data_IF_668937588353
#
_entry.id   IF_668937588353
#
_cell.length_a   1.000
_cell.length_b   1.000
_cell.length_c   1.000
_cell.angle_alpha   90.00
_cell.angle_beta   90.00
_cell.angle_gamma   90.00
#
_symmetry.space_group_name_H-M   'P 1'
#
loop_
_entity.id
_entity.type
_entity.pdbx_description
1 polymer ?
#
# COMPACT_ATOMS: atom_id res chain seq x y z
N UNK A 1 14.53 9.08 -13.78
CA UNK A 1 13.56 8.38 -12.80
C UNK A 1 12.55 7.10 -13.69
N UNK A 2 11.98 7.17 -14.75
CA UNK A 2 11.61 6.30 -15.55
C UNK A 2 12.47 4.49 -15.80
N UNK A 3 13.64 4.98 -15.83
CA UNK A 3 14.56 3.86 -15.81
C UNK A 3 15.14 3.25 -14.59
N UNK A 4 14.98 4.17 -13.46
CA UNK A 4 14.93 3.06 -12.37
C UNK A 4 13.25 2.70 -11.72
N UNK A 5 12.04 3.24 -12.27
CA UNK A 5 11.31 2.49 -12.15
C UNK A 5 11.22 1.18 -12.79
N UNK A 6 11.50 1.07 -13.57
CA UNK A 6 11.79 -0.03 -15.16
C UNK A 6 12.38 -1.16 -14.14
N UNK A 7 13.66 -0.55 -13.87
CA UNK A 7 14.63 -1.46 -13.35
C UNK A 7 13.97 -2.37 -11.91
N UNK A 8 13.39 -1.20 -11.47
CA UNK A 8 12.44 -1.54 -10.07
C UNK A 8 11.65 -3.04 -10.15
N UNK A 9 10.67 -2.52 -11.00
CA UNK A 9 10.03 -3.40 -11.83
C UNK A 9 10.22 -4.94 -12.28
N UNK A 10 11.18 -4.91 -13.00
CA UNK A 10 11.87 -6.15 -13.41
C UNK A 10 12.57 -6.93 -11.88
N UNK A 11 12.85 -6.28 -11.41
CA UNK A 11 12.74 -7.11 -10.14
C UNK A 11 11.92 -7.22 -8.89
N UNK A 12 11.52 -6.70 -9.11
CA UNK A 12 9.82 -7.05 -7.86
C UNK A 12 9.13 -8.40 -8.42
N UNK A 13 9.10 -8.97 -7.82
CA UNK A 13 8.51 -10.44 -6.97
C UNK A 13 7.19 -10.61 -5.98
N UNK A 14 5.94 -10.99 -6.66
CA UNK A 14 5.06 -11.29 -5.85
C UNK A 14 5.06 -11.86 -4.47
N UNK A 15 5.87 -13.46 -4.74
CA UNK A 15 6.47 -14.27 -3.38
C UNK A 15 6.74 -13.44 -2.69
N UNK A 16 8.26 -12.41 -2.60
CA UNK A 16 9.33 -11.76 -2.08
C UNK A 16 8.83 -10.81 -1.64
N UNK A 17 8.45 -9.92 -2.47
CA UNK A 17 8.22 -8.05 -1.52
C UNK A 17 6.34 -8.25 -1.64
N UNK A 18 5.81 -8.84 -2.35
CA UNK A 18 4.39 -8.76 -2.24
C UNK A 18 3.83 -9.26 -0.99
N UNK A 19 3.67 -10.36 -0.54
CA UNK A 19 3.45 -11.21 0.58
C UNK A 19 4.35 -10.45 1.70
N UNK A 20 4.15 -9.63 2.91
CA UNK A 20 4.43 -8.78 3.55
C UNK A 20 5.40 -9.49 4.64
N UNK A 21 5.36 -10.53 4.82
CA UNK A 21 6.47 -11.49 6.05
C UNK A 21 7.57 -11.87 5.05
N UNK A 22 7.40 -12.14 3.71
CA UNK A 22 9.03 -12.92 3.33
C UNK A 22 9.26 -11.33 2.95
N UNK A 23 8.76 -10.58 2.23
CA UNK A 23 9.34 -9.31 2.20
C UNK A 23 10.43 -8.85 3.66
N UNK A 24 9.83 -9.22 4.92
CA UNK A 24 10.25 -8.46 6.32
C UNK A 24 11.52 -9.39 6.29
N UNK A 25 11.61 -10.88 5.72
CA UNK A 25 12.54 -11.90 6.09
C UNK A 25 13.89 -11.92 4.57
N UNK A 26 13.53 -11.45 3.52
CA UNK A 26 14.10 -11.56 2.49
C UNK A 26 15.49 -10.33 2.91
N UNK A 27 15.26 -9.57 3.69
CA UNK A 27 15.83 -8.09 4.24
C UNK A 27 16.38 -8.65 5.42
N UNK A 28 16.15 -9.89 5.69
CA UNK A 28 16.61 -9.88 7.41
C UNK A 28 16.10 -8.77 8.57
N UNK A 29 15.12 -8.37 8.60
CA UNK A 29 14.06 -7.66 9.40
C UNK A 29 13.56 -8.45 9.90
N UNK A 30 13.16 -9.61 9.82
CA UNK A 30 11.46 -10.12 10.41
C UNK A 30 11.65 -10.56 12.02
N UNK A 31 13.05 -10.79 12.66
CA UNK A 31 13.51 -11.77 14.11
C UNK A 31 13.22 -9.79 14.89
N UNK A 32 12.09 -9.61 15.74
CA UNK A 32 11.64 -8.85 16.86
C UNK A 32 12.93 -9.03 17.49
N UNK A 33 13.58 -10.22 17.93
CA UNK A 33 14.70 -10.76 18.99
C UNK A 33 15.97 -9.28 18.88
N UNK A 34 15.97 -9.58 16.98
CA UNK A 34 17.54 -9.10 16.22
C UNK A 34 17.39 -7.03 16.45
N UNK A 35 16.09 -6.98 15.90
CA UNK A 35 15.70 -5.40 15.56
C UNK A 35 14.32 -5.35 16.40
N UNK A 36 13.99 -4.67 17.57
CA UNK A 36 13.06 -4.83 18.62
C UNK A 36 12.31 -3.54 18.45
N UNK A 37 12.91 -2.18 17.91
CA UNK A 37 12.12 -0.73 17.69
C UNK A 37 11.52 -0.89 16.42
N UNK A 38 11.07 -1.90 15.40
CA UNK A 38 10.72 -2.06 14.58
C UNK A 38 9.16 -1.69 13.95
N UNK A 39 8.24 -0.74 14.57
CA UNK A 39 6.84 -0.46 14.27
C UNK A 39 6.43 -0.95 13.17
N UNK A 40 7.00 -0.30 11.96
CA UNK A 40 6.58 -0.87 10.67
C UNK A 40 6.55 -2.06 9.93
N UNK A 41 7.09 -3.17 10.99
CA UNK A 41 7.02 -4.76 10.69
C UNK A 41 5.75 -5.04 11.57
N UNK A 42 5.92 -4.58 13.26
CA UNK A 42 4.63 -5.37 14.19
C UNK A 42 3.56 -5.03 13.59
N UNK A 43 3.05 -3.62 13.23
CA UNK A 43 1.94 -3.29 12.45
C UNK A 43 1.86 -3.88 11.50
N UNK A 44 2.72 -3.61 10.39
CA UNK A 44 2.33 -4.36 8.83
C UNK A 44 1.88 -6.01 9.00
N UNK A 45 2.75 -6.57 9.93
CA UNK A 45 2.43 -8.08 10.00
C UNK A 45 0.95 -8.19 10.16
N UNK A 46 0.57 -7.74 11.63
CA UNK A 46 -0.61 -7.46 12.27
C UNK A 46 -1.89 -6.94 11.05
N UNK A 47 -1.70 -6.31 10.77
CA UNK A 47 -2.72 -5.28 9.41
C UNK A 47 -2.99 -6.40 8.09
N UNK A 48 -1.69 -7.12 7.46
CA UNK A 48 -1.59 -8.01 6.32
C UNK A 48 -2.66 -9.60 7.22
N UNK A 49 -1.97 -9.75 8.48
CA UNK A 49 -2.79 -11.17 8.70
C UNK A 49 -4.43 -10.52 8.97
N UNK A 50 -4.81 -9.03 9.11
CA UNK A 50 -6.51 -9.18 8.83
C UNK A 50 -6.82 -8.96 7.79
N UNK A 51 -6.28 -8.42 6.95
CA UNK A 51 -6.73 -8.15 5.46
C UNK A 51 -6.27 -9.82 5.16
N UNK A 52 -5.57 -10.86 5.05
CA UNK A 52 -5.26 -12.28 5.05
C UNK A 52 -6.76 -12.50 4.95
N UNK A 53 -6.92 -12.60 6.19
CA UNK A 53 -8.28 -13.43 7.29
C UNK A 53 -9.88 -12.89 6.45
N UNK A 54 -9.72 -11.10 6.49
CA UNK A 54 -11.25 -11.21 5.83
C UNK A 54 -11.02 -11.79 4.08
N UNK A 55 -10.50 -11.27 3.33
CA UNK A 55 -9.92 -12.16 1.99
C UNK A 55 -10.40 -13.66 1.98
N UNK A 56 -9.78 -14.67 3.09
CA UNK A 56 -9.36 -16.03 3.06
C UNK A 56 -11.45 -16.18 3.43
N UNK A 57 -11.87 -15.26 4.31
CA UNK A 57 -13.52 -15.43 4.02
C UNK A 57 -14.25 -15.54 2.95
N UNK A 58 -14.20 -14.13 2.77
CA UNK A 58 -14.57 -13.86 1.43
C UNK A 58 -14.65 -14.62 0.05
N UNK A 59 -13.01 -15.65 -0.05
CA UNK A 59 -12.54 -16.20 -1.12
C UNK A 59 -13.42 -17.88 -0.62
N UNK A 60 -13.58 -18.28 0.41
CA UNK A 60 -14.28 -19.23 0.85
C UNK A 60 -15.63 -19.34 0.91
N UNK A 61 -16.47 -18.06 0.52
CA UNK A 61 -17.33 -17.67 0.49
C UNK A 61 -18.17 -18.28 -1.11
N UNK A 62 -17.05 -18.06 -1.70
CA UNK A 62 -17.91 -18.37 -3.58
C UNK A 62 -16.93 -19.27 -4.03
N UNK A 63 -15.88 -19.71 -3.74
CA UNK A 63 -14.97 -21.00 -3.76
C UNK A 63 -15.12 -22.06 -2.62
N UNK A 64 -15.52 -22.83 -2.75
CA UNK A 64 -16.07 -23.83 -2.00
C UNK A 64 -14.81 -24.97 -2.03
N UNK A 65 -14.57 -25.27 -3.01
CA UNK A 65 -13.72 -26.31 -3.83
C UNK A 65 -12.19 -25.57 -5.12
N UNK A 66 -11.19 -26.20 -5.16
CA UNK A 66 -10.64 -25.84 -5.74
C UNK A 66 -10.51 -25.85 -7.45
N UNK A 67 -11.66 -27.09 -7.60
CA UNK A 67 -12.06 -27.24 -8.65
C UNK A 67 -13.43 -25.99 -8.88
N UNK A 68 -14.19 -25.08 -8.16
CA UNK A 68 -14.98 -24.03 -8.45
C UNK A 68 -13.38 -23.15 -8.83
N UNK A 69 -12.27 -22.69 -8.50
CA UNK A 69 -11.11 -21.48 -8.99
C UNK A 69 -10.57 -22.35 -10.27
N UNK A 70 -10.32 -23.47 -10.76
CA UNK A 70 -10.22 -23.97 -11.68
C UNK A 70 -11.33 -24.06 -12.84
N UNK A 71 -12.48 -23.81 -12.77
CA UNK A 71 -13.38 -23.65 -13.85
C UNK A 71 -13.84 -22.26 -13.95
N UNK A 72 -13.33 -21.08 -13.23
CA UNK A 72 -13.84 -19.75 -12.83
C UNK A 72 -12.61 -19.01 -14.47
N UNK A 73 -13.56 -18.91 -15.54
CA UNK A 73 -12.64 -18.36 -16.33
C UNK A 73 -12.01 -17.40 -16.43
N UNK A 74 -13.00 -16.60 -15.91
CA UNK A 74 -12.30 -14.44 -15.38
C UNK A 74 -11.34 -14.77 -14.52
N UNK A 75 -11.07 -15.09 -12.89
CA UNK A 75 -10.44 -15.42 -12.85
C UNK A 75 -8.52 -16.39 -13.14
N UNK A 76 -8.83 -17.02 -14.09
CA UNK A 76 -7.86 -17.57 -15.14
C UNK A 76 -7.74 -16.26 -15.85
N UNK A 77 -8.67 -15.85 -16.34
CA UNK A 77 -7.88 -14.84 -17.61
C UNK A 77 -7.28 -13.23 -16.53
N UNK A 78 -7.93 -13.17 -15.65
CA UNK A 78 -7.54 -12.06 -14.70
C UNK A 78 -5.86 -12.66 -14.35
N UNK A 79 -5.52 -13.79 -14.05
CA UNK A 79 -4.23 -13.73 -13.69
C UNK A 79 -3.01 -13.99 -15.14
N UNK A 80 -3.85 -14.58 -16.21
CA UNK A 80 -3.15 -14.30 -17.38
C UNK A 80 -2.52 -12.74 -17.94
N UNK A 81 -3.69 -11.59 -17.33
CA UNK A 81 -3.42 -10.86 -17.66
C UNK A 81 -2.00 -10.07 -17.07
N UNK A 82 -1.92 -10.48 -15.35
CA UNK A 82 -1.30 -9.97 -14.64
C UNK A 82 0.60 -11.10 -14.92
N UNK A 83 0.30 -11.74 -15.39
CA UNK A 83 1.77 -12.04 -15.83
C UNK A 83 2.09 -11.98 -17.24
N UNK A 84 1.04 -11.52 -17.96
CA UNK A 84 1.56 -10.72 -19.58
C UNK A 84 2.33 -9.97 -19.54
N UNK A 85 3.09 -9.90 -20.57
CA UNK A 85 4.29 -8.62 -20.68
C UNK A 85 3.41 -7.01 -21.00
N UNK A 86 3.89 -6.13 -20.19
CA UNK A 86 3.82 -4.80 -20.17
C UNK A 86 3.02 -4.41 -21.67
N UNK A 87 4.11 -4.79 -22.24
CA UNK A 87 4.10 -4.68 -24.38
C UNK A 87 2.68 -5.43 -24.68
N UNK A 88 2.60 -6.36 -24.40
CA UNK A 88 0.80 -6.81 -24.88
C UNK A 88 -0.41 -6.24 -24.04
N UNK A 89 -0.13 -5.33 -23.21
CA UNK A 89 -1.17 -4.65 -22.78
C UNK A 89 -1.34 -5.64 -21.21
N UNK A 90 -0.16 -6.40 -20.42
CA UNK A 90 -0.37 -7.02 -19.18
C UNK A 90 0.37 -6.03 -18.10
N UNK A 91 0.37 -7.13 -16.85
CA UNK A 91 1.27 -6.29 -16.22
C UNK A 91 2.66 -6.50 -15.77
N UNK A 92 2.92 -7.26 -16.64
CA UNK A 92 4.21 -8.53 -16.50
C UNK A 92 4.77 -8.47 -15.12
N UNK A 93 3.61 -8.90 -14.16
CA UNK A 93 4.49 -9.54 -12.90
C UNK A 93 4.77 -11.16 -12.78
N UNK A 94 6.08 -11.41 -11.80
CA UNK A 94 6.38 -12.65 -11.82
C UNK A 94 6.36 -13.03 -10.55
N UNK A 95 6.11 -14.58 -10.42
CA UNK A 95 5.92 -14.81 -9.19
C UNK A 95 4.61 -15.29 -8.41
N UNK A 96 3.99 -15.27 -9.72
CA UNK A 96 2.01 -14.92 -8.88
C UNK A 96 2.00 -16.01 -8.65
N UNK A 97 1.04 -16.42 -7.76
CA UNK A 97 0.82 -17.92 -7.62
C UNK A 97 0.33 -18.54 -8.59
N UNK A 98 0.61 -20.10 -8.61
CA UNK A 98 0.15 -20.63 -9.75
C UNK A 98 1.23 -20.80 -10.66
N UNK A 99 2.29 -20.29 -10.96
CA UNK A 99 3.23 -20.51 -12.29
C UNK A 99 3.38 -21.49 -12.70
N UNK A 100 3.53 -22.59 -12.02
CA UNK A 100 3.65 -24.19 -12.38
C UNK A 100 2.58 -24.91 -13.67
N UNK A 101 1.40 -24.28 -12.93
CA UNK A 101 0.65 -24.79 -13.72
C UNK A 101 -0.07 -23.47 -14.73
N UNK A 102 0.55 -22.44 -14.79
CA UNK A 102 -0.38 -21.23 -15.14
C UNK A 102 -1.38 -20.89 -14.58
N UNK A 103 -1.63 -21.02 -13.81
CA UNK A 103 -3.22 -20.91 -13.73
C UNK A 103 -3.30 -21.43 -12.25
N UNK A 104 -4.46 -20.34 -11.36
CA UNK A 104 -4.79 -20.47 -9.94
C UNK A 104 -5.36 -22.56 -9.92
N UNK A 105 -4.74 -22.54 -9.08
CA UNK A 105 -5.06 -24.21 -8.94
C UNK A 105 -6.15 -24.65 -7.65
N UNK A 106 -5.96 -23.72 -6.34
CA UNK A 106 -6.37 -23.49 -5.33
C UNK A 106 -7.14 -22.25 -4.98
N UNK A 107 -7.80 -22.09 -4.08
CA UNK A 107 -8.28 -20.58 -3.25
C UNK A 107 -6.87 -19.97 -2.05
N UNK A 108 -6.24 -20.86 -1.85
CA UNK A 108 -4.91 -20.25 -1.10
C UNK A 108 -4.16 -19.43 -2.32
N UNK A 109 -3.95 -19.64 -3.58
CA UNK A 109 -3.44 -19.28 -4.32
C UNK A 109 -4.09 -17.95 -4.63
N UNK A 110 -5.22 -17.55 -4.70
CA UNK A 110 -6.24 -16.51 -4.72
C UNK A 110 -6.45 -15.67 -3.89
N UNK A 111 -6.55 -15.88 -2.38
CA UNK A 111 -5.90 -15.67 -1.34
C UNK A 111 -4.78 -14.24 -1.01
N UNK A 112 -3.40 -15.56 -1.55
CA UNK A 112 -2.33 -14.76 -1.23
C UNK A 112 -2.32 -13.45 -2.18
N UNK A 113 -2.76 -13.28 -3.21
CA UNK A 113 -2.79 -12.79 -4.46
C UNK A 113 -3.33 -11.33 -4.13
N UNK A 114 -4.74 -11.72 -3.85
CA UNK A 114 -5.65 -10.81 -3.16
C UNK A 114 -5.50 -9.83 -2.14
N UNK A 115 -4.72 -10.39 -1.13
CA UNK A 115 -4.26 -10.05 -0.50
C UNK A 115 -2.96 -8.79 -0.16
N UNK A 116 -1.86 -9.11 -0.91
CA UNK A 116 -0.80 -8.77 -1.60
C UNK A 116 -1.74 -7.52 -2.43
N UNK A 117 -2.60 -7.58 -3.07
CA UNK A 117 -3.37 -6.38 -3.54
C UNK A 117 -3.88 -5.15 -3.19
N UNK A 118 -4.57 -6.01 -2.17
CA UNK A 118 -5.49 -5.03 -1.35
C UNK A 118 -4.37 -4.09 0.01
N UNK A 119 -3.76 -5.30 0.55
CA UNK A 119 -2.30 -4.13 1.46
C UNK A 119 -2.02 -3.71 0.99
N UNK A 120 -0.86 -3.60 -0.39
CA UNK A 120 -0.45 -2.21 -1.36
C UNK A 120 -1.17 -1.44 -1.62
N UNK A 121 -2.13 -1.64 -1.95
CA UNK A 121 -3.44 -0.23 -2.10
C UNK A 121 -3.33 0.91 -1.00
N UNK A 122 -4.00 -0.36 0.75
CA UNK A 122 -4.00 0.67 1.49
C UNK A 122 -2.74 0.91 2.45
N UNK A 123 -3.04 -0.46 3.39
CA UNK A 123 -1.69 -0.54 4.10
C UNK A 123 -0.23 0.10 3.65
N UNK A 124 0.79 -0.30 2.74
CA UNK A 124 1.56 -0.18 2.54
C UNK A 124 1.83 1.26 1.55
N UNK A 125 0.72 1.51 0.92
CA UNK A 125 0.63 2.92 -0.04
C UNK A 125 1.09 4.00 1.75
N UNK A 126 -0.41 3.79 2.44
CA UNK A 126 -0.34 4.69 3.87
C UNK A 126 0.88 5.04 4.69
N UNK A 127 1.82 3.57 4.44
CA UNK A 127 3.15 3.88 5.10
C UNK A 127 4.04 4.42 4.64
N UNK A 128 3.91 4.68 3.15
CA UNK A 128 5.18 5.20 2.42
C UNK A 128 4.33 6.85 2.19
N UNK A 129 3.28 7.07 2.07
CA UNK A 129 2.71 8.47 1.84
C UNK A 129 2.49 9.17 3.13
N UNK A 130 1.91 8.67 3.77
CA UNK A 130 0.72 10.29 4.80
C UNK A 130 2.30 10.15 5.68
N UNK A 131 3.30 9.25 6.21
CA UNK A 131 4.58 9.97 6.44
C UNK A 131 5.75 11.28 6.02
N UNK A 132 4.90 11.42 4.79
CA UNK A 132 5.91 11.95 3.96
C UNK A 132 6.11 13.96 4.71
N UNK A 133 5.78 14.39 5.00
CA UNK A 133 5.50 15.61 5.63
C UNK A 133 6.41 15.60 6.85
N UNK A 134 6.07 14.66 7.48
CA UNK A 134 7.09 14.58 8.87
C UNK A 134 8.17 14.35 8.31
N UNK A 135 8.82 13.37 7.10
CA UNK A 135 9.95 13.51 6.92
C UNK A 135 10.88 14.21 6.40
N UNK A 136 10.04 15.07 5.06
CA UNK A 136 10.96 15.75 4.36
C UNK A 136 9.99 17.10 3.67
N UNK A 137 8.97 17.53 5.05
CA UNK A 137 8.22 19.15 5.49
C UNK A 137 10.12 19.98 5.91
N UNK A 138 10.81 19.28 6.42
CA UNK A 138 12.38 19.74 6.91
C UNK A 138 13.33 18.96 5.79
N UNK A 139 13.38 19.50 4.57
CA UNK A 139 14.37 19.39 3.50
C UNK A 139 15.86 19.01 3.81
N UNK A 140 16.26 19.15 4.82
CA UNK A 140 17.74 18.96 5.65
C UNK A 140 17.94 17.32 6.11
N UNK A 141 16.85 17.53 6.40
CA UNK A 141 16.40 15.66 7.05
C UNK A 141 16.52 14.64 5.81
N UNK A 142 15.96 14.59 4.61
CA UNK A 142 15.95 13.95 3.78
C UNK A 142 15.57 14.96 2.47
N UNK A 143 17.14 15.35 1.71
CA UNK A 143 17.24 16.06 0.82
C UNK A 143 16.67 15.38 -0.89
N UNK A 144 15.71 15.86 -0.82
CA UNK A 144 15.20 14.67 -2.91
C UNK A 144 16.00 15.19 -3.64
N UNK A 145 17.12 16.31 -3.78
CA UNK A 145 17.94 16.23 -4.21
C UNK A 145 19.36 16.98 -3.78
N UNK A 146 20.75 16.68 -4.12
CA UNK A 146 21.67 17.35 -3.98
C UNK A 146 22.24 17.88 -5.36
N UNK A 147 22.77 19.45 -4.84
CA UNK A 147 23.22 20.42 -6.34
C UNK A 147 24.85 20.23 -6.64
N UNK A 148 25.50 19.33 -5.91
CA UNK A 148 26.69 19.18 -5.81
C UNK A 148 27.66 17.94 -6.41
N UNK A 149 28.54 17.62 -6.53
CA UNK A 149 29.20 16.60 -6.76
C UNK A 149 29.55 16.12 -5.62
N UNK A 150 29.68 14.05 -5.59
CA UNK A 150 29.97 13.77 -4.13
C UNK A 150 31.20 14.28 -4.04
N UNK A 151 31.62 14.35 -2.34
CA UNK A 151 32.70 14.77 -2.40
C UNK A 151 34.26 13.39 -2.71
N UNK A 152 35.05 13.84 -2.89
CA UNK A 152 36.36 13.03 -3.39
C UNK A 152 37.63 12.76 -2.55
N UNK A 153 37.49 14.20 -0.79
CA UNK A 153 38.63 14.02 -0.41
C UNK A 153 37.85 14.40 1.02
N UNK A 154 38.27 14.35 2.30
CA UNK A 154 38.22 14.43 3.92
C UNK A 154 38.03 15.81 3.83
N UNK A 155 38.44 16.76 3.12
CA UNK A 155 38.47 18.07 3.74
C UNK A 155 37.69 18.79 4.59
N UNK A 156 37.52 19.35 5.68
CA UNK A 156 36.11 19.78 6.19
C UNK A 156 36.03 20.66 5.54
N UNK A 157 34.04 21.07 5.12
CA UNK A 157 33.50 21.96 4.57
C UNK A 157 32.83 22.63 5.85
N UNK A 158 32.72 24.04 5.64
CA UNK A 158 32.03 24.74 5.51
C UNK A 158 30.44 24.92 5.67
N UNK A 159 29.59 25.87 6.88
CA UNK A 159 28.39 25.88 6.66
C UNK A 159 27.93 25.79 5.15
N UNK A 160 28.28 27.46 4.53
CA UNK A 160 27.96 27.67 3.56
C UNK A 160 28.39 26.93 2.22
N UNK A 161 29.38 26.13 2.51
CA UNK A 161 29.85 24.76 1.84
C UNK A 161 28.47 23.61 2.02
N UNK A 162 28.05 23.81 2.89
CA UNK A 162 27.00 22.74 2.91
C UNK A 162 25.65 23.07 2.75
N UNK A 163 25.45 24.60 2.79
CA UNK A 163 23.86 25.23 2.15
C UNK A 163 24.18 25.16 0.62
N UNK A 164 25.32 25.84 0.22
CA UNK A 164 25.18 25.51 -1.51
C UNK A 164 25.19 23.84 -2.29
N UNK A 165 24.80 22.89 -0.97
CA UNK A 165 24.74 21.30 -1.73
C UNK A 165 23.55 21.12 -1.55
N UNK A 166 22.86 21.87 -0.41
CA UNK A 166 21.38 21.04 -0.47
C UNK A 166 20.38 22.32 -1.39
N UNK A 167 18.82 22.45 -2.13
CA UNK A 167 18.28 23.06 -2.29
C UNK A 167 17.67 23.97 -1.85
N UNK A 168 17.42 24.78 -2.58
CA UNK A 168 16.74 26.39 -2.38
C UNK A 168 15.89 26.37 -1.75
N UNK A 169 15.60 27.65 -1.42
CA UNK A 169 14.16 27.69 -0.56
C UNK A 169 12.89 27.46 -1.49
N UNK A 170 13.28 28.03 -2.46
CA UNK A 170 11.94 27.92 -3.76
C UNK A 170 12.02 26.21 -3.35
N UNK A 171 12.71 25.22 -3.92
CA UNK A 171 12.62 24.16 -3.77
C UNK A 171 12.12 23.51 -2.62
N UNK A 172 12.69 23.97 -1.63
CA UNK A 172 12.23 23.48 -0.24
C UNK A 172 10.57 23.93 -0.09
N UNK A 173 10.01 24.87 -0.31
CA UNK A 173 8.61 25.46 -0.52
C UNK A 173 7.58 24.29 -1.21
N UNK A 174 8.24 24.34 -2.25
CA UNK A 174 7.56 22.99 -3.30
C UNK A 174 7.79 21.97 -2.84
N UNK A 175 8.41 21.49 -1.91
CA UNK A 175 8.96 19.70 -1.13
C UNK A 175 7.53 20.31 -0.39
N UNK A 176 7.62 20.95 0.54
CA UNK A 176 6.43 21.02 1.23
C UNK A 176 4.93 21.13 1.28
N UNK A 177 4.54 21.84 -0.06
CA UNK A 177 3.54 21.64 -0.69
C UNK A 177 2.98 20.93 -1.12
N UNK A 178 4.09 19.91 -1.52
CA UNK A 178 3.52 18.57 -2.36
C UNK A 178 3.19 17.35 -1.32
N UNK A 179 4.41 17.46 -0.29
CA UNK A 179 4.10 16.46 0.78
C UNK A 179 3.44 17.11 1.98
N UNK A 180 2.60 18.05 1.80
CA UNK A 180 1.36 18.25 2.80
C UNK A 180 0.45 17.36 3.15
N UNK A 181 0.10 16.89 4.18
CA UNK A 181 -1.10 16.08 3.67
C UNK A 181 -1.97 16.72 3.83
N UNK A 182 -3.12 16.31 3.37
CA UNK A 182 -4.57 16.59 3.21
C UNK A 182 -5.40 16.38 4.35
N UNK A 183 -5.04 16.05 5.35
CA UNK A 183 -4.75 15.79 7.03
C UNK A 183 -6.19 16.85 6.99
N UNK A 184 -6.10 18.10 7.58
CA UNK A 184 -7.11 18.76 7.82
C UNK A 184 -8.73 18.75 6.81
N UNK A 185 -8.32 18.37 5.48
CA UNK A 185 -9.20 18.08 4.68
C UNK A 185 -9.81 17.00 4.83
N UNK A 186 -9.32 16.13 5.25
CA UNK A 186 -9.85 14.38 5.67
C UNK A 186 -10.22 14.24 7.33
N UNK A 187 -9.53 15.04 8.16
CA UNK A 187 -10.57 15.35 9.49
C UNK A 187 -11.68 15.59 9.36
N UNK A 188 -11.93 16.95 8.80
CA UNK A 188 -13.34 17.30 8.13
C UNK A 188 -14.41 16.62 7.22
N UNK A 189 -13.94 15.55 6.20
CA UNK A 189 -14.51 14.81 5.66
C UNK A 189 -15.59 14.14 6.77
N UNK A 190 -14.35 13.29 8.00
CA UNK A 190 -14.53 12.34 8.48
C UNK A 190 -15.87 12.81 10.15
N UNK A 191 -15.41 14.52 10.24
CA UNK A 191 -16.21 15.41 10.78
C UNK A 191 -17.87 15.14 10.18
N UNK A 192 -17.61 15.43 9.12
CA UNK A 192 -18.93 15.99 8.33
C UNK A 192 -19.78 14.25 8.18
N UNK A 193 -19.13 13.09 7.97
CA UNK A 193 -19.96 11.96 7.87
C UNK A 193 -20.58 11.10 9.60
N UNK A 194 -19.55 11.64 10.04
CA UNK A 194 -19.67 11.46 11.70
C UNK A 194 -21.12 12.26 12.13
N UNK A 195 -21.26 13.76 12.07
CA UNK A 195 -22.42 14.49 12.25
C UNK A 195 -23.73 13.77 11.54
N UNK A 196 -23.53 13.41 10.08
CA UNK A 196 -24.66 12.83 9.19
C UNK A 196 -25.07 11.56 9.87
N UNK A 197 -24.20 10.65 10.20
CA UNK A 197 -24.82 9.47 11.10
C UNK A 197 -25.28 9.42 12.20
N UNK A 198 -24.70 10.49 13.06
CA UNK A 198 -25.85 11.48 14.32
C UNK A 198 -27.33 11.37 13.82
N UNK A 199 -27.18 12.86 13.03
CA UNK A 199 -28.43 13.04 12.24
C UNK A 199 -29.44 11.53 11.76
N UNK A 200 -28.75 10.51 11.11
CA UNK A 200 -29.68 9.37 10.59
C UNK A 200 -30.15 8.76 11.89
N UNK A 201 -29.34 8.43 12.80
CA UNK A 201 -29.56 7.58 14.00
C UNK A 201 -30.44 8.17 14.65
N UNK A 202 -30.48 9.31 15.15
CA UNK A 202 -31.91 10.65 15.81
C UNK A 202 -32.67 10.60 15.14
N UNK A 203 -32.67 10.46 13.78
CA UNK A 203 -34.07 10.27 13.06
C UNK A 203 -34.70 9.08 12.53
N UNK A 204 -33.72 7.95 13.01
CA UNK A 204 -34.33 6.79 13.10
C UNK A 204 -35.06 5.84 14.68
N UNK A 205 -34.56 7.03 15.58
CA UNK A 205 -35.16 6.80 17.11
C UNK A 205 -36.76 6.75 16.82
N UNK A 206 -37.21 7.51 16.13
CA UNK A 206 -38.92 7.74 16.24
C UNK A 206 -39.50 7.44 15.12
N UNK A 207 -38.86 6.15 14.49
CA UNK A 207 -39.32 6.10 12.92
C UNK A 207 -40.06 4.16 12.91
N UNK A 208 -41.24 4.05 12.81
CA UNK A 208 -41.80 2.84 12.72
C UNK A 208 -40.79 1.79 11.94
N UNK A 209 -40.23 2.36 10.40
CA UNK A 209 -38.97 1.57 9.91
C UNK A 209 -37.80 2.19 9.67
N UNK A 210 -36.71 1.82 10.99
CA UNK A 210 -35.69 2.48 10.79
C UNK A 210 -34.77 2.50 9.27
N UNK A 211 -34.61 3.70 8.89
CA UNK A 211 -33.35 3.04 7.03
C UNK A 211 -31.94 3.88 7.86
N UNK A 212 -31.35 2.42 7.70
CA UNK A 212 -29.40 2.13 8.22
C UNK A 212 -29.16 2.64 6.45
N UNK A 213 -29.65 1.83 5.78
CA UNK A 213 -28.26 1.81 4.37
C UNK A 213 -27.85 2.72 4.10
N UNK A 214 -27.65 4.09 4.61
CA UNK A 214 -27.12 5.10 4.13
C UNK A 214 -26.45 5.94 5.33
N UNK A 215 -26.31 5.37 6.32
CA UNK A 215 -25.68 5.56 7.41
C UNK A 215 -23.67 5.41 7.50
N UNK A 216 -22.99 6.67 7.06
CA UNK A 216 -21.81 6.34 6.74
C UNK A 216 -21.20 5.13 7.65
N UNK A 217 -21.89 5.01 9.16
CA UNK A 217 -20.96 3.59 9.64
C UNK A 217 -21.22 2.29 9.08
N UNK A 218 -22.38 1.92 7.99
CA UNK A 218 -23.04 0.92 7.68
C UNK A 218 -22.73 1.09 6.09
N UNK A 219 -22.17 1.87 5.66
CA UNK A 219 -21.46 2.48 3.67
C UNK A 219 -19.72 2.23 4.04
N UNK A 220 -19.44 0.80 3.41
CA UNK A 220 -18.57 0.76 3.13
C UNK A 220 -17.52 1.48 1.98
N UNK A 221 -16.11 1.50 2.41
CA UNK A 221 -15.11 2.00 1.93
C UNK A 221 -15.19 1.94 0.53
N UNK A 222 -15.58 1.32 -0.08
CA UNK A 222 -16.01 0.40 -1.95
C UNK A 222 -17.26 -0.89 -1.51
N UNK A 223 -17.13 -0.77 -2.70
CA UNK A 223 -17.91 -2.11 -3.13
C UNK A 223 -17.14 -3.61 -2.70
N UNK A 224 -17.17 -4.32 -2.18
CA UNK A 224 -16.97 -5.34 -0.99
C UNK A 224 -17.86 -6.47 -1.03
N UNK A 225 -19.25 -6.74 -1.60
CA UNK A 225 -19.82 -7.25 -1.60
C UNK A 225 -19.93 -8.48 -2.90
#
# INVERSE_FOLDING_TARGET
>A
MLQLIAKSIERWSMEKQGVFTNHMKERGVLEKEVLSFYYYRDDGIELYRIIERYVSSMVYLYYETKEDVQKDFEIQEWRKEMIAPNLDGGCGLVDVPGNDKKAFTNQEQLIETITVIIFSCSAMHGAANFSQYDAYGFPLNYPGMLLAEPLKNKKPLTEEDILNYVPDQKVVLDTMVITKPAVEIVEKFRADLKALSEKIQMRNTDAAFPYRHLDPKEVPNAISI
#
